data_IF_872426289347
#
_entry.id   IF_872426289347
#
_cell.length_a   1.000
_cell.length_b   1.000
_cell.length_c   1.000
_cell.angle_alpha   90.00
_cell.angle_beta   90.00
_cell.angle_gamma   90.00
#
_symmetry.space_group_name_H-M   'P 1'
#
loop_
_entity.id
_entity.type
_entity.pdbx_description
1 polymer ?
#
# COMPACT_ATOMS: atom_id res chain seq x y z
N UNK A 1 5.81 12.86 27.12
CA UNK A 1 5.89 12.50 25.89
C UNK A 1 7.97 13.05 25.74
N UNK A 2 8.80 12.40 25.63
CA UNK A 2 10.30 12.58 25.81
C UNK A 2 10.67 13.35 24.58
N UNK A 3 11.57 14.64 25.00
CA UNK A 3 12.05 15.43 23.94
C UNK A 3 12.34 14.38 22.54
N UNK A 4 13.34 13.97 22.47
CA UNK A 4 13.57 12.83 21.81
C UNK A 4 12.65 12.38 20.49
N UNK A 5 11.16 11.84 21.32
CA UNK A 5 10.36 11.12 20.13
C UNK A 5 9.78 12.18 19.84
N UNK A 6 10.07 13.56 20.16
CA UNK A 6 9.30 14.67 19.51
C UNK A 6 10.48 15.34 18.68
N UNK A 7 11.47 14.74 18.11
CA UNK A 7 12.85 15.27 17.82
C UNK A 7 12.69 14.43 16.67
N UNK A 8 12.22 13.41 16.74
CA UNK A 8 12.21 12.12 15.89
C UNK A 8 10.92 12.27 14.93
N UNK A 9 9.75 12.34 15.55
CA UNK A 9 8.51 12.68 14.61
C UNK A 9 8.62 14.06 13.71
N UNK A 10 9.40 15.28 14.23
CA UNK A 10 9.78 16.68 13.30
C UNK A 10 10.65 15.96 12.43
N UNK A 11 11.48 15.49 12.20
CA UNK A 11 12.79 15.18 11.26
C UNK A 11 11.77 14.03 10.55
N UNK A 12 11.01 13.18 10.39
CA UNK A 12 9.93 11.73 9.63
C UNK A 12 9.29 13.48 9.11
N UNK A 13 8.56 14.13 9.75
CA UNK A 13 7.50 15.06 9.28
C UNK A 13 8.12 16.16 8.48
N UNK A 14 9.66 16.52 8.64
CA UNK A 14 10.48 17.41 7.83
C UNK A 14 10.71 16.22 6.06
N UNK A 15 11.34 15.15 6.64
CA UNK A 15 12.05 14.60 5.58
C UNK A 15 10.94 13.39 4.18
N UNK A 16 10.07 13.39 4.95
CA UNK A 16 8.90 12.50 4.54
C UNK A 16 8.35 13.37 2.87
N UNK A 17 7.64 14.15 2.95
CA UNK A 17 7.57 14.87 1.87
C UNK A 17 8.86 14.55 0.40
N UNK A 18 9.54 14.97 0.75
CA UNK A 18 11.52 14.64 0.20
C UNK A 18 11.63 13.26 -0.23
N UNK A 19 11.70 12.58 0.25
CA UNK A 19 11.71 11.12 0.63
C UNK A 19 10.39 10.55 -0.55
N UNK A 20 9.19 10.64 -0.20
CA UNK A 20 8.20 10.07 -1.34
C UNK A 20 7.84 10.97 -2.46
N UNK A 21 8.81 11.94 -2.73
CA UNK A 21 8.73 12.19 -4.07
C UNK A 21 9.86 11.94 -4.41
N UNK A 22 11.00 10.93 -4.16
CA UNK A 22 12.03 10.58 -4.90
C UNK A 22 11.56 8.86 -4.80
N UNK A 23 10.85 8.09 -4.10
CA UNK A 23 11.01 7.03 -3.45
C UNK A 23 9.72 6.35 -4.45
N UNK A 24 8.71 7.24 -4.86
CA UNK A 24 7.34 7.19 -4.88
C UNK A 24 6.96 7.03 -6.83
N UNK A 25 6.64 6.64 -7.16
CA UNK A 25 6.63 6.90 -8.73
C UNK A 25 5.52 6.41 -9.13
N UNK A 26 4.55 6.92 -10.02
CA UNK A 26 3.39 6.67 -10.68
C UNK A 26 3.70 5.97 -12.14
N UNK A 27 3.29 4.25 -11.89
CA UNK A 27 3.29 3.94 -13.44
C UNK A 27 2.01 4.17 -14.52
N UNK A 28 2.73 3.89 -15.36
CA UNK A 28 1.73 3.84 -16.94
C UNK A 28 1.40 2.45 -17.34
N UNK A 29 0.44 1.76 -17.57
CA UNK A 29 0.60 0.32 -18.53
C UNK A 29 1.45 0.15 -19.77
N UNK A 30 1.51 1.35 -20.28
CA UNK A 30 1.87 1.44 -21.57
C UNK A 30 3.27 1.41 -21.83
N UNK A 31 4.31 1.88 -20.81
CA UNK A 31 5.55 2.19 -20.22
C UNK A 31 5.94 1.01 -19.45
N UNK A 32 5.49 -0.04 -19.02
CA UNK A 32 5.66 -1.26 -18.51
C UNK A 32 5.77 -1.65 -18.93
N UNK A 33 4.73 -2.17 -20.11
CA UNK A 33 4.36 -2.65 -21.51
C UNK A 33 5.92 -3.08 -22.35
N UNK A 34 6.57 -1.53 -22.57
CA UNK A 34 7.31 -1.37 -23.40
C UNK A 34 8.55 -1.63 -23.06
N UNK A 35 8.79 -1.19 -21.58
CA UNK A 35 9.80 -1.92 -20.82
C UNK A 35 10.24 -3.38 -20.87
N UNK A 36 9.10 -4.09 -20.85
CA UNK A 36 9.23 -5.48 -20.51
C UNK A 36 8.91 -5.72 -19.03
N UNK A 37 8.42 -4.97 -18.27
CA UNK A 37 8.28 -5.22 -16.94
C UNK A 37 7.59 -5.05 -16.26
N UNK A 38 6.37 -6.58 -17.24
CA UNK A 38 5.13 -6.96 -16.80
C UNK A 38 5.08 -8.34 -15.29
N UNK A 39 4.16 -8.67 -14.67
CA UNK A 39 4.19 -9.51 -14.25
C UNK A 39 4.04 -11.02 -14.99
N UNK A 40 4.84 -11.73 -14.30
CA UNK A 40 4.95 -13.30 -15.58
C UNK A 40 3.46 -13.41 -15.57
N UNK A 41 2.78 -13.90 -14.70
CA UNK A 41 1.20 -14.39 -15.11
C UNK A 41 0.18 -13.26 -14.98
N UNK A 42 0.20 -12.26 -14.87
CA UNK A 42 -0.51 -11.38 -14.94
C UNK A 42 -0.20 -10.16 -15.64
N UNK A 43 0.17 -10.31 -17.15
CA UNK A 43 0.76 -9.14 -18.06
C UNK A 43 -0.22 -7.63 -18.01
N UNK A 44 -1.59 -7.53 -17.53
CA UNK A 44 -1.99 -6.72 -17.80
C UNK A 44 -2.60 -5.99 -16.46
N UNK A 45 -1.74 -6.78 -15.43
CA UNK A 45 -1.52 -5.82 -14.08
C UNK A 45 -0.71 -4.75 -13.73
N UNK A 46 -1.15 -3.65 -13.84
CA UNK A 46 -0.26 -2.85 -13.90
C UNK A 46 0.82 -2.32 -12.03
N UNK A 47 0.26 -2.74 -10.95
CA UNK A 47 0.70 -3.09 -9.81
C UNK A 47 -0.23 -3.73 -8.74
N UNK A 48 0.64 -4.34 -8.23
CA UNK A 48 -0.04 -5.14 -6.59
C UNK A 48 0.53 -4.14 -5.48
N UNK A 49 -1.09 -4.49 -4.56
CA UNK A 49 -1.16 -3.97 -3.35
C UNK A 49 -0.90 -4.93 -2.32
N UNK A 50 -0.34 -4.21 -1.24
CA UNK A 50 0.03 -5.01 0.29
C UNK A 50 -0.37 -4.52 1.23
N UNK A 51 -0.69 -4.89 2.31
CA UNK A 51 -0.93 -4.36 3.79
C UNK A 51 0.24 -5.32 4.82
N UNK A 52 1.18 -4.17 5.12
CA UNK A 52 2.30 -5.23 5.83
C UNK A 52 1.96 -4.52 7.16
N UNK A 53 2.18 -5.07 8.22
CA UNK A 53 2.26 -4.97 9.53
C UNK A 53 3.45 -4.69 9.97
N UNK A 54 3.19 -3.39 11.44
CA UNK A 54 4.66 -3.26 11.70
C UNK A 54 4.56 -3.17 13.08
N UNK A 55 5.29 -4.10 13.92
CA UNK A 55 5.31 -4.33 15.39
C UNK A 55 5.66 -2.56 15.45
N UNK A 56 5.05 -2.03 16.67
CA UNK A 56 5.44 -0.90 18.16
C UNK A 56 4.86 -0.78 19.67
N UNK A 57 5.82 -0.05 20.08
CA UNK A 57 5.76 -0.10 21.45
C UNK A 57 4.00 0.30 21.90
N UNK A 58 3.74 -0.59 22.93
CA UNK A 58 2.57 -0.11 23.58
C UNK A 58 2.48 1.27 23.83
N UNK A 59 1.62 2.25 23.71
CA UNK A 59 1.70 3.30 24.02
C UNK A 59 1.37 3.10 25.05
N UNK A 60 1.71 4.12 26.52
CA UNK A 60 1.42 4.68 28.16
C UNK A 60 -0.31 5.20 27.52
N UNK A 61 -0.95 4.82 28.62
CA UNK A 61 -2.18 5.37 28.65
C UNK A 61 -3.43 3.86 28.98
N UNK A 62 -4.69 4.63 28.86
CA UNK A 62 -5.55 3.64 29.06
C UNK A 62 -5.88 2.20 28.15
N UNK A 63 -6.57 1.47 28.71
CA UNK A 63 -6.00 0.37 27.88
C UNK A 63 -7.53 -0.06 26.45
N UNK A 64 -8.16 0.95 26.96
CA UNK A 64 -9.31 1.18 25.54
C UNK A 64 -8.46 1.65 24.19
N UNK A 65 -7.79 3.12 24.89
CA UNK A 65 -6.77 3.62 23.70
C UNK A 65 -5.93 2.74 23.20
N UNK A 66 -5.26 1.89 23.61
CA UNK A 66 -4.23 0.66 23.08
C UNK A 66 -4.79 -0.53 22.14
N UNK A 67 -6.07 -0.69 23.13
CA UNK A 67 -6.98 -1.81 22.16
C UNK A 67 -6.78 -2.14 20.37
N UNK A 68 -6.78 -0.38 20.22
CA UNK A 68 -7.17 0.14 18.24
C UNK A 68 -5.93 -0.46 18.06
N UNK A 69 -4.83 -0.59 18.71
CA UNK A 69 -3.28 -0.64 17.58
C UNK A 69 -2.62 -2.31 17.82
N UNK A 70 -4.15 -3.41 18.88
CA UNK A 70 -3.82 -4.53 18.59
C UNK A 70 -4.01 -5.43 17.38
N UNK A 71 -3.35 -6.36 16.94
CA UNK A 71 -4.00 -7.05 15.32
C UNK A 71 -3.76 -8.31 16.47
N UNK A 72 -5.36 -8.70 16.32
CA UNK A 72 -5.79 -10.49 16.53
C UNK A 72 -5.03 -11.06 15.72
N UNK A 73 -4.47 -10.90 14.26
CA UNK A 73 -3.58 -12.09 14.24
C UNK A 73 -2.38 -11.78 14.02
N UNK A 74 -1.71 -10.99 14.56
CA UNK A 74 -0.15 -10.88 14.88
C UNK A 74 -0.25 -10.85 16.15
N UNK A 75 -0.73 -10.80 17.37
CA UNK A 75 -0.83 -11.19 18.72
C UNK A 75 0.19 -9.72 18.95
N UNK A 76 0.13 -8.86 18.19
CA UNK A 76 0.86 -7.57 18.63
C UNK A 76 0.65 -6.57 18.63
N UNK A 77 0.82 -5.30 19.37
CA UNK A 77 0.68 -3.90 18.92
C UNK A 77 1.02 -3.39 18.27
N UNK A 78 0.65 -2.54 17.05
CA UNK A 78 1.16 -2.06 16.25
C UNK A 78 0.77 -1.26 14.96
N UNK A 79 0.88 -0.86 13.88
CA UNK A 79 0.32 -0.01 12.98
C UNK A 79 0.40 -1.23 11.53
N UNK A 80 -0.62 -0.87 10.84
CA UNK A 80 -0.49 -1.41 8.98
C UNK A 80 -0.48 -0.36 8.14
N UNK A 81 0.05 -0.68 7.02
CA UNK A 81 0.48 0.58 6.05
C UNK A 81 0.50 -0.34 5.05
N UNK A 82 -0.46 0.51 3.57
CA UNK A 82 -0.78 0.05 2.76
C UNK A 82 0.59 0.26 1.54
N UNK A 83 0.79 -0.38 1.11
CA UNK A 83 1.92 -0.60 -0.02
C UNK A 83 1.96 -0.84 -1.24
N UNK A 84 1.74 0.03 -2.45
CA UNK A 84 1.65 -0.40 -4.32
C UNK A 84 2.85 -0.68 -4.49
N UNK A 85 3.24 -1.41 -5.32
CA UNK A 85 4.28 -2.08 -5.94
C UNK A 85 4.27 -2.28 -7.66
N UNK A 86 5.24 -2.17 -8.18
CA UNK A 86 5.27 -2.70 -9.87
C UNK A 86 6.50 -3.36 -10.19
N UNK A 87 6.93 -4.29 -11.37
CA UNK A 87 7.97 -4.27 -11.60
C UNK A 87 8.89 -3.32 -11.55
N UNK A 88 10.41 -3.57 -11.86
CA UNK A 88 11.14 -4.52 -11.37
C UNK A 88 11.28 -3.76 -10.29
N UNK A 89 11.04 -3.08 -9.55
CA UNK A 89 11.29 -2.84 -8.02
C UNK A 89 10.52 -1.36 -7.63
N UNK A 90 9.90 -0.93 -8.64
CA UNK A 90 8.73 0.39 -7.99
C UNK A 90 8.05 0.55 -7.14
N UNK A 91 8.04 1.49 -6.30
CA UNK A 91 7.26 1.92 -5.39
C UNK A 91 6.17 2.76 -6.05
N UNK A 92 5.39 2.17 -6.03
CA UNK A 92 3.77 3.05 -6.94
C UNK A 92 3.08 4.04 -5.83
N UNK A 93 2.93 3.85 -4.99
CA UNK A 93 1.99 4.30 -3.38
C UNK A 93 2.21 3.87 -2.77
N UNK A 94 2.04 4.70 -1.35
CA UNK A 94 2.74 4.60 0.17
C UNK A 94 1.39 4.84 0.82
N UNK A 95 0.33 4.53 1.15
CA UNK A 95 -0.68 5.74 2.38
C UNK A 95 -0.02 5.51 3.87
N UNK A 96 -0.95 6.18 4.12
CA UNK A 96 -0.53 6.84 5.87
C UNK A 96 -0.90 5.50 6.62
N UNK A 97 -0.58 5.27 7.86
CA UNK A 97 -0.47 4.18 8.57
C UNK A 97 -2.05 4.39 9.62
N UNK A 98 -2.33 2.75 9.19
CA UNK A 98 -4.12 2.45 10.02
C UNK A 98 -3.22 1.63 11.61
N UNK A 99 -4.32 1.60 12.13
CA UNK A 99 -4.28 0.97 13.63
C UNK A 99 -4.44 -0.41 13.38
N UNK A 100 -3.48 -1.56 14.04
CA UNK A 100 -3.30 -2.77 14.26
C UNK A 100 -4.45 -3.39 14.20
N UNK A 101 -5.85 -3.16 14.66
CA UNK A 101 -7.24 -3.67 14.06
C UNK A 101 -7.98 -3.57 13.42
N UNK A 102 -7.24 -2.69 12.57
CA UNK A 102 -7.65 -2.55 11.18
C UNK A 102 -8.06 -3.86 10.06
N UNK A 103 -9.02 -3.97 9.40
CA UNK A 103 -8.41 -5.39 8.84
C UNK A 103 -8.44 -4.97 7.38
N UNK A 104 -7.31 -5.56 6.57
CA UNK A 104 -6.67 -4.75 5.28
C UNK A 104 -7.66 -4.53 4.35
N UNK A 105 -8.78 -5.52 4.11
CA UNK A 105 -9.70 -5.35 3.40
C UNK A 105 -10.49 -3.66 3.30
N UNK A 106 -10.66 -3.32 4.62
CA UNK A 106 -10.70 -2.02 5.21
C UNK A 106 -10.05 -0.96 4.31
N UNK A 107 -8.66 -1.21 4.75
CA UNK A 107 -7.85 -0.41 4.32
C UNK A 107 -7.61 -0.23 2.98
N UNK A 108 -7.57 -1.16 1.90
CA UNK A 108 -7.61 -1.11 0.60
C UNK A 108 -8.94 -0.16 0.28
N UNK A 109 -10.56 -0.85 0.72
CA UNK A 109 -11.28 0.04 0.47
C UNK A 109 -11.92 1.31 0.28
N UNK A 110 -11.04 1.47 1.47
CA UNK A 110 -10.65 3.65 1.61
C UNK A 110 -10.08 4.03 0.87
N UNK A 111 -9.23 3.39 0.30
CA UNK A 111 -8.18 3.89 -0.92
C UNK A 111 -8.32 3.62 -2.27
N UNK A 112 -9.64 3.04 -2.16
CA UNK A 112 -10.23 2.61 -3.33
C UNK A 112 -10.39 3.31 -4.63
N UNK A 113 -11.13 4.72 -4.75
CA UNK A 113 -10.93 6.20 -5.69
C UNK A 113 -10.04 6.36 -5.98
N UNK A 114 -8.59 5.85 -5.15
CA UNK A 114 -7.40 6.51 -5.60
C UNK A 114 -6.71 5.64 -6.24
N UNK A 115 -7.11 4.43 -6.52
CA UNK A 115 -6.89 3.23 -7.24
C UNK A 115 -7.64 3.06 -8.42
N UNK A 116 -8.81 3.63 -8.78
CA UNK A 116 -9.71 3.07 -9.99
C UNK A 116 -9.03 4.92 -10.48
N UNK A 117 -8.47 5.54 -9.57
CA UNK A 117 -7.80 6.68 -10.35
C UNK A 117 -6.30 6.29 -10.80
N UNK A 118 -5.71 5.41 -10.54
CA UNK A 118 -4.41 5.12 -10.96
C UNK A 118 -4.35 4.57 -12.29
N UNK A 119 -5.69 3.12 -12.14
CA UNK A 119 -6.13 1.65 -13.03
C UNK A 119 -6.54 2.58 -14.15
N UNK A 120 -6.51 3.78 -14.15
CA UNK A 120 -7.77 4.69 -15.49
C UNK A 120 -7.44 4.66 -16.88
N UNK A 121 -7.49 3.83 -17.59
CA UNK A 121 -7.22 3.63 -18.97
C UNK A 121 -7.22 5.05 -19.71
N UNK A 122 -6.22 5.06 -20.48
CA UNK A 122 -5.55 5.89 -21.51
C UNK A 122 -6.51 6.17 -22.31
N UNK A 123 -7.15 7.38 -23.16
CA UNK A 123 -8.13 7.33 -24.56
C UNK A 123 -7.60 7.16 -25.21
N UNK A 124 -7.43 5.64 -26.42
CA UNK A 124 -6.46 5.14 -27.02
C UNK A 124 -6.14 3.71 -27.16
N UNK A 125 -6.34 2.92 -25.66
CA UNK A 125 -6.52 1.67 -25.18
C UNK A 125 -7.72 0.71 -26.19
N UNK A 126 -7.39 0.05 -26.81
CA UNK A 126 -8.81 -0.58 -27.11
C UNK A 126 -9.02 -1.64 -26.19
N UNK A 127 -10.24 -1.44 -25.81
CA UNK A 127 -11.47 -2.25 -24.79
C UNK A 127 -10.96 -3.72 -24.80
N UNK A 128 -10.10 -4.33 -24.04
CA UNK A 128 -9.77 -5.66 -23.84
C UNK A 128 -10.90 -6.31 -23.54
N UNK A 129 -11.79 -7.49 -24.57
CA UNK A 129 -12.42 -7.64 -23.76
C UNK A 129 -11.91 -8.80 -22.82
N UNK A 130 -12.15 -8.99 -21.64
CA UNK A 130 -11.94 -9.78 -20.88
C UNK A 130 -12.29 -11.52 -21.02
N UNK A 131 -11.52 -12.44 -21.60
CA UNK A 131 -11.40 -13.63 -21.28
C UNK A 131 -11.85 -14.17 -19.92
N UNK A 132 -12.88 -14.80 -19.87
CA UNK A 132 -13.57 -15.47 -18.67
C UNK A 132 -11.97 -15.84 -17.68
N UNK A 133 -11.63 -15.91 -16.46
CA UNK A 133 -10.89 -16.64 -15.57
C UNK A 133 -11.12 -17.41 -15.61
N UNK A 134 -10.41 -18.41 -16.31
CA UNK A 134 -9.88 -20.08 -16.22
C UNK A 134 -9.88 -20.30 -14.98
N UNK A 135 -10.70 -20.33 -13.88
CA UNK A 135 -10.69 -21.30 -12.44
C UNK A 135 -9.54 -21.30 -11.96
N UNK A 136 -9.56 -20.54 -10.91
CA UNK A 136 -8.64 -20.30 -9.48
C UNK A 136 -8.01 -21.72 -9.67
N UNK A 137 -6.68 -21.84 -9.67
CA UNK A 137 -6.05 -23.28 -8.82
C UNK A 137 -6.03 -23.30 -7.68
N UNK A 138 -6.60 -24.47 -7.57
CA UNK A 138 -7.03 -24.97 -6.20
C UNK A 138 -6.18 -25.46 -5.30
N UNK A 139 -6.31 -24.64 -4.14
CA UNK A 139 -5.27 -24.63 -2.91
C UNK A 139 -4.51 -25.86 -2.48
#
# INVERSE_FOLDING_TARGET
>A
MATLEKMVHRVIQTVEPVLHVQLVKRVKMSEQMEAGNTFTNYLHALYVTDVKFQPAYRSSGRFTEHKVYFSAKHKLYGFKIECSGAPPRVVVDVFDHSPGYTSYLTMILDQLSIHRQMLRKEGGSTPEIGGEPTQFPQM
#
